data_IF_641070345617
#
_entry.id   IF_641070345617
#
_cell.length_a   1.000
_cell.length_b   1.000
_cell.length_c   1.000
_cell.angle_alpha   90.00
_cell.angle_beta   90.00
_cell.angle_gamma   90.00
#
_symmetry.space_group_name_H-M   'P 1'
#
loop_
_entity.id
_entity.type
_entity.pdbx_description
1 polymer ?
#
# COMPACT_ATOMS: atom_id res chain seq x y z
N UNK A 1 -2.40 31.06 -8.81
CA UNK A 1 -2.37 29.99 -9.22
C UNK A 1 -1.43 29.06 -9.30
N UNK A 2 0.10 29.40 -9.40
CA UNK A 2 0.69 28.15 -8.52
C UNK A 2 1.01 27.69 -7.31
N UNK A 3 0.36 28.79 -6.46
CA UNK A 3 0.55 29.00 -5.08
C UNK A 3 0.09 27.87 -4.16
N UNK A 4 -1.06 26.99 -5.28
CA UNK A 4 -1.73 26.00 -4.71
C UNK A 4 -1.52 24.62 -4.87
N UNK A 5 -0.03 24.46 -6.34
CA UNK A 5 0.18 23.08 -6.09
C UNK A 5 1.12 22.44 -5.66
N UNK A 6 2.33 23.64 -4.96
CA UNK A 6 3.50 23.13 -4.14
C UNK A 6 2.93 23.40 -2.68
N UNK A 7 1.59 23.45 -2.69
CA UNK A 7 1.24 23.72 -0.84
C UNK A 7 0.90 22.25 -0.48
N UNK A 8 0.65 21.10 -0.91
CA UNK A 8 0.92 19.64 -0.61
C UNK A 8 2.40 19.13 0.18
N UNK A 9 3.55 19.49 -1.05
CA UNK A 9 4.63 19.54 -1.27
C UNK A 9 5.30 20.10 0.14
N UNK A 10 4.99 21.44 0.43
CA UNK A 10 5.29 22.11 1.76
C UNK A 10 4.89 21.87 2.86
N UNK A 11 3.66 21.26 3.33
CA UNK A 11 3.20 20.59 3.87
C UNK A 11 3.61 19.49 4.24
N UNK A 12 3.87 18.17 3.49
CA UNK A 12 4.66 17.13 3.65
C UNK A 12 6.19 17.38 4.04
N UNK A 13 7.09 18.11 3.03
CA UNK A 13 8.51 18.32 3.07
C UNK A 13 9.33 19.58 4.01
N UNK A 14 8.33 20.58 4.37
CA UNK A 14 8.40 21.52 4.68
C UNK A 14 7.52 21.69 6.05
N UNK A 15 7.45 20.28 7.18
CA UNK A 15 6.27 20.73 8.48
C UNK A 15 6.89 22.05 9.40
N UNK A 16 5.71 22.42 9.42
CA UNK A 16 6.57 23.83 10.49
C UNK A 16 6.73 23.14 12.57
N UNK A 17 8.16 23.82 12.36
CA UNK A 17 8.61 23.66 13.81
C UNK A 17 7.25 23.49 14.72
N UNK A 18 7.27 22.00 15.27
CA UNK A 18 7.08 22.12 16.44
C UNK A 18 7.24 23.15 17.66
N UNK A 19 6.00 23.77 18.46
CA UNK A 19 6.92 24.41 19.39
C UNK A 19 7.30 23.68 20.42
N UNK A 20 8.76 24.00 20.70
CA UNK A 20 9.57 22.96 22.05
C UNK A 20 9.28 23.10 23.19
N UNK A 21 8.44 24.28 23.50
CA UNK A 21 8.28 25.02 25.27
C UNK A 21 6.99 24.79 24.97
N UNK A 22 6.41 24.78 26.18
CA UNK A 22 5.18 24.75 26.49
C UNK A 22 4.24 23.77 26.56
N UNK A 23 3.20 23.64 27.24
CA UNK A 23 1.93 22.92 27.71
C UNK A 23 1.91 22.38 25.87
N UNK A 24 2.06 21.02 25.74
CA UNK A 24 1.69 20.19 24.08
C UNK A 24 0.15 21.02 23.66
N UNK A 25 -0.04 21.65 22.71
CA UNK A 25 -0.93 21.99 21.96
C UNK A 25 -2.11 21.03 22.23
N UNK A 26 -3.44 21.47 22.49
CA UNK A 26 -4.53 20.23 22.47
C UNK A 26 -4.89 20.35 20.86
N UNK A 27 -4.56 20.46 19.82
CA UNK A 27 -4.32 19.78 18.41
C UNK A 27 -3.67 20.37 18.13
N UNK A 28 -2.67 20.10 16.86
CA UNK A 28 -1.81 19.44 16.24
C UNK A 28 -2.01 19.04 15.06
N UNK A 29 -0.89 19.11 13.50
CA UNK A 29 -0.91 18.48 12.98
C UNK A 29 -1.05 16.76 12.62
N UNK A 30 0.06 16.54 13.59
CA UNK A 30 0.12 15.11 14.02
C UNK A 30 -0.95 14.59 14.69
N UNK A 31 -1.71 15.37 15.54
CA UNK A 31 -2.98 14.52 16.44
C UNK A 31 -4.19 14.63 15.33
N UNK A 32 -4.33 15.61 14.46
CA UNK A 32 -5.18 15.66 13.52
C UNK A 32 -5.10 14.47 12.73
N UNK A 33 -3.58 14.31 11.89
CA UNK A 33 -3.32 12.98 10.95
C UNK A 33 -3.55 11.52 11.78
N UNK A 34 -3.02 11.52 12.79
CA UNK A 34 -3.46 10.04 14.09
C UNK A 34 -4.98 10.00 14.27
N UNK A 35 -6.01 10.77 14.52
CA UNK A 35 -7.14 10.43 14.67
C UNK A 35 -7.93 10.45 12.84
N UNK A 36 -7.35 10.89 12.24
CA UNK A 36 -8.00 10.63 10.44
C UNK A 36 -7.66 9.36 9.79
N UNK A 37 -6.31 8.98 10.48
CA UNK A 37 -5.68 7.45 10.31
C UNK A 37 -6.73 6.00 11.31
N UNK A 38 -7.00 6.83 12.06
CA UNK A 38 -7.71 5.52 13.12
C UNK A 38 -9.71 6.09 12.50
N UNK A 39 -10.07 6.83 12.20
CA UNK A 39 -11.35 6.91 11.53
C UNK A 39 -11.04 5.96 10.16
N UNK A 40 -10.19 6.16 9.23
CA UNK A 40 -10.19 5.51 8.13
C UNK A 40 -9.63 3.67 8.23
N UNK A 41 -9.43 3.50 9.79
CA UNK A 41 -8.77 1.80 9.90
C UNK A 41 -10.23 1.41 10.04
N UNK A 42 -10.84 2.29 11.53
CA UNK A 42 -12.44 1.67 12.09
C UNK A 42 -13.67 1.56 10.72
N UNK A 43 -13.54 2.83 10.19
CA UNK A 43 -14.90 3.19 9.17
C UNK A 43 -14.62 3.36 7.58
N UNK A 44 -13.20 2.89 6.99
CA UNK A 44 -13.16 3.00 5.79
C UNK A 44 -12.73 4.42 5.66
N UNK A 45 -12.14 4.62 4.23
CA UNK A 45 -11.76 6.38 3.96
C UNK A 45 -12.88 6.92 3.09
N UNK A 46 -14.18 6.38 3.07
CA UNK A 46 -15.33 7.25 2.73
C UNK A 46 -15.74 7.86 3.55
N UNK A 47 -15.88 7.04 4.76
CA UNK A 47 -16.27 7.60 6.22
C UNK A 47 -15.20 9.17 6.78
N UNK A 48 -13.97 9.12 5.71
CA UNK A 48 -13.74 9.85 6.16
C UNK A 48 -13.91 11.58 5.98
N UNK A 49 -14.11 12.46 6.73
CA UNK A 49 -14.61 13.64 6.41
C UNK A 49 -14.34 15.02 7.50
N UNK A 50 -13.48 16.27 7.24
CA UNK A 50 -12.98 16.99 8.12
C UNK A 50 -13.64 17.02 9.32
N UNK A 51 -14.85 17.20 9.09
CA UNK A 51 -15.94 17.13 10.28
C UNK A 51 -16.19 15.83 11.31
N UNK A 52 -15.85 14.30 10.64
CA UNK A 52 -15.81 13.89 11.76
C UNK A 52 -14.22 12.99 11.97
N UNK A 53 -13.34 13.74 11.55
CA UNK A 53 -12.32 13.95 12.39
C UNK A 53 -12.40 15.20 13.58
N UNK A 54 -12.84 15.91 13.70
CA UNK A 54 -13.16 17.09 14.48
C UNK A 54 -13.93 16.73 15.52
N UNK A 55 -15.33 15.85 15.11
CA UNK A 55 -15.87 15.30 16.29
C UNK A 55 -14.94 14.19 17.12
N UNK A 56 -14.67 13.14 16.52
CA UNK A 56 -13.51 12.53 16.88
C UNK A 56 -12.38 12.88 17.60
N UNK A 57 -12.04 14.34 17.72
CA UNK A 57 -11.05 14.87 18.58
C UNK A 57 -12.07 16.18 19.22
N UNK A 58 -13.02 15.95 19.74
CA UNK A 58 -13.82 16.87 20.21
C UNK A 58 -13.41 18.65 19.92
N UNK A 59 -13.35 18.92 18.71
CA UNK A 59 -13.03 20.21 18.46
C UNK A 59 -13.89 20.59 16.92
N UNK A 60 -14.04 21.54 16.67
CA UNK A 60 -14.68 22.36 15.68
C UNK A 60 -13.87 22.00 14.47
N UNK A 61 -14.70 21.82 13.08
CA UNK A 61 -13.97 21.78 11.56
C UNK A 61 -12.68 22.70 11.66
N UNK A 62 -13.25 23.81 11.78
CA UNK A 62 -12.69 25.10 11.62
C UNK A 62 -11.24 25.47 12.00
N UNK A 63 -10.88 24.29 13.23
CA UNK A 63 -10.16 24.32 14.36
C UNK A 63 -9.15 23.49 13.61
N UNK A 64 -9.25 22.38 12.83
CA UNK A 64 -8.47 21.38 12.13
C UNK A 64 -7.50 21.82 10.83
N UNK A 65 -9.00 23.22 10.12
CA UNK A 65 -8.72 23.84 8.92
C UNK A 65 -7.12 24.74 9.33
N UNK A 66 -6.86 25.00 10.29
CA UNK A 66 -5.12 25.89 11.01
C UNK A 66 -4.51 24.86 10.78
N UNK A 67 -4.57 23.28 10.91
CA UNK A 67 -3.16 22.90 11.10
C UNK A 67 -3.28 21.91 8.98
N UNK A 68 -4.22 21.98 8.90
CA UNK A 68 -4.72 20.68 7.33
C UNK A 68 -5.75 21.19 6.85
N UNK A 69 -5.32 22.06 5.42
CA UNK A 69 -6.11 22.77 4.40
C UNK A 69 -6.99 22.03 4.30
N UNK A 70 -7.36 20.70 4.10
CA UNK A 70 -8.36 19.96 3.56
C UNK A 70 -8.21 18.30 3.63
N UNK A 71 -9.06 18.15 3.02
CA UNK A 71 -9.24 16.23 3.21
C UNK A 71 -8.16 16.10 2.18
N UNK A 72 -7.47 16.16 0.86
CA UNK A 72 -6.73 16.05 -0.01
C UNK A 72 -5.51 16.05 0.60
N UNK A 73 -4.86 17.12 1.26
CA UNK A 73 -3.44 17.36 1.89
C UNK A 73 -3.53 16.67 3.04
N UNK A 74 -4.66 16.24 3.74
CA UNK A 74 -4.99 15.10 5.15
C UNK A 74 -4.64 13.72 4.93
N UNK A 75 -4.94 13.73 3.70
CA UNK A 75 -4.93 11.94 2.91
C UNK A 75 -3.10 11.68 2.36
N UNK A 76 -3.03 13.17 2.43
CA UNK A 76 -1.37 12.83 1.73
C UNK A 76 -0.44 12.60 2.79
N UNK A 77 -0.83 13.00 4.03
CA UNK A 77 -0.08 13.48 5.29
C UNK A 77 -0.88 11.96 6.32
N UNK A 78 -1.97 11.38 5.95
CA UNK A 78 -2.07 10.49 6.89
C UNK A 78 -0.92 8.86 5.98
N UNK A 79 -1.23 9.21 4.68
CA UNK A 79 -0.15 7.96 3.31
C UNK A 79 1.60 8.26 4.01
N UNK A 80 1.82 9.42 4.26
CA UNK A 80 3.38 9.35 4.98
C UNK A 80 3.55 9.18 6.41
N UNK A 81 2.64 9.59 7.16
CA UNK A 81 2.99 8.99 8.47
C UNK A 81 2.39 7.14 8.83
N UNK A 82 2.03 6.78 7.87
CA UNK A 82 1.69 5.68 7.62
C UNK A 82 3.19 5.10 7.04
N UNK A 83 3.67 5.34 6.50
CA UNK A 83 4.89 5.17 5.83
C UNK A 83 6.03 5.24 6.82
N UNK A 84 6.00 6.43 7.80
CA UNK A 84 6.59 6.32 9.17
C UNK A 84 6.53 5.64 9.86
N UNK A 85 5.68 4.61 10.33
CA UNK A 85 5.67 3.49 10.83
C UNK A 85 6.20 2.22 11.02
N UNK A 86 6.92 1.99 9.27
CA UNK A 86 7.38 1.22 8.79
C UNK A 86 8.76 1.20 9.33
N UNK A 87 9.51 -0.25 9.31
CA UNK A 87 11.23 -0.14 9.82
C UNK A 87 11.84 -0.21 8.07
N UNK A 88 12.88 0.78 8.55
CA UNK A 88 13.96 1.17 7.15
C UNK A 88 14.49 -0.46 6.88
N UNK A 89 14.63 -0.73 5.59
CA UNK A 89 15.17 -1.72 4.91
C UNK A 89 16.44 -1.81 5.57
N UNK A 90 16.67 -2.84 6.34
CA UNK A 90 18.65 -3.32 6.78
C UNK A 90 19.53 -3.34 5.65
N UNK A 91 20.45 -3.09 5.64
CA UNK A 91 21.82 -3.09 4.50
C UNK A 91 21.78 -4.59 4.71
N UNK A 92 22.41 -5.39 3.73
CA UNK A 92 22.78 -6.52 3.54
C UNK A 92 22.59 -7.45 2.26
N UNK A 93 22.55 -8.43 2.15
CA UNK A 93 22.32 -9.02 0.93
C UNK A 93 20.67 -8.44 0.43
N UNK A 94 21.16 -8.25 -1.05
CA UNK A 94 19.87 -7.99 -1.66
C UNK A 94 18.34 -8.46 -1.99
N UNK A 95 18.76 -10.18 -1.60
CA UNK A 95 17.09 -10.93 -1.35
C UNK A 95 16.62 -10.75 -0.36
N UNK A 96 17.53 -10.72 1.09
CA UNK A 96 16.66 -10.42 1.92
C UNK A 96 16.21 -8.81 2.44
N UNK A 97 16.77 -8.03 2.04
CA UNK A 97 16.13 -6.54 2.02
C UNK A 97 15.38 -6.35 1.47
N UNK A 98 15.14 -7.18 -0.15
CA UNK A 98 13.79 -6.56 -0.88
C UNK A 98 12.54 -7.59 -0.30
N UNK A 99 12.80 -8.76 0.74
CA UNK A 99 12.11 -9.43 1.07
C UNK A 99 11.38 -8.81 2.48
N UNK A 100 12.42 -7.96 3.11
CA UNK A 100 12.05 -7.04 4.24
C UNK A 100 11.03 -6.13 3.86
N UNK A 101 11.36 -5.57 3.00
CA UNK A 101 10.49 -4.21 2.38
C UNK A 101 9.43 -4.46 1.75
N UNK A 102 9.21 -5.63 0.93
CA UNK A 102 8.08 -6.11 0.59
C UNK A 102 7.02 -6.86 2.18
N UNK A 103 7.63 -7.41 2.97
CA UNK A 103 6.70 -7.67 3.95
C UNK A 103 6.43 -7.01 4.93
N UNK A 104 7.16 -5.60 5.23
CA UNK A 104 6.86 -3.96 5.41
C UNK A 104 5.55 -3.27 5.00
N UNK A 105 5.92 -2.90 3.66
CA UNK A 105 4.93 -2.70 2.52
C UNK A 105 3.11 -3.62 2.84
N UNK A 106 3.61 -5.21 2.61
CA UNK A 106 2.00 -5.65 3.00
C UNK A 106 1.86 -6.30 4.12
N UNK A 107 2.58 -5.68 5.27
CA UNK A 107 2.15 -5.28 6.74
C UNK A 107 1.70 -4.18 7.14
N UNK A 108 1.67 -3.10 6.25
CA UNK A 108 1.14 -1.38 6.32
C UNK A 108 0.01 -1.85 5.71
N UNK A 109 -0.43 -2.66 4.35
CA UNK A 109 -1.26 -2.68 3.65
C UNK A 109 -2.44 -3.28 4.50
N UNK A 110 -2.12 -4.52 4.83
CA UNK A 110 -3.10 -5.21 6.03
C UNK A 110 -3.50 -4.48 7.22
N UNK A 111 -2.50 -3.51 7.71
CA UNK A 111 -3.28 -2.78 9.07
C UNK A 111 -4.21 -1.72 8.68
N UNK A 112 -3.60 -0.82 7.61
CA UNK A 112 -4.23 0.24 6.77
C UNK A 112 -4.90 0.03 5.27
N UNK A 113 -6.11 -0.89 4.92
CA UNK A 113 -6.11 -1.43 3.37
C UNK A 113 -7.04 -0.10 2.75
N UNK A 114 -7.30 0.89 3.76
CA UNK A 114 -7.91 2.28 2.99
C UNK A 114 -6.90 2.73 1.78
N UNK A 115 -5.70 3.03 2.15
CA UNK A 115 -4.57 3.02 1.20
C UNK A 115 -4.39 2.37 -0.03
N UNK A 116 -5.19 1.07 -0.55
CA UNK A 116 -5.08 0.95 -1.75
C UNK A 116 -6.45 1.10 -2.33
N UNK A 117 -6.98 1.74 -1.70
CA UNK A 117 -8.40 2.78 -2.02
C UNK A 117 -8.44 3.99 -2.70
N UNK A 118 -7.09 4.74 -2.22
CA UNK A 118 -6.51 6.12 -2.84
C UNK A 118 -6.30 5.68 -4.42
N UNK A 119 -6.84 6.71 -5.20
CA UNK A 119 -6.06 6.70 -6.14
C UNK A 119 -4.66 7.23 -6.42
N UNK A 120 -3.72 6.81 -6.32
CA UNK A 120 -2.08 7.08 -6.17
C UNK A 120 -1.21 8.06 -7.35
N UNK A 121 -2.32 7.95 -8.59
CA UNK A 121 -1.69 8.27 -9.69
C UNK A 121 -1.47 10.09 -9.67
N UNK A 122 -1.87 10.91 -8.65
CA UNK A 122 -2.04 12.04 -8.72
C UNK A 122 -1.46 12.36 -7.21
N UNK A 123 -0.80 12.01 -6.11
CA UNK A 123 -0.79 11.95 -4.76
C UNK A 123 1.00 12.36 -4.96
N UNK A 124 1.41 13.70 -4.07
CA UNK A 124 2.66 13.78 -4.26
C UNK A 124 3.38 12.91 -3.33
N UNK A 125 4.40 12.24 -3.34
CA UNK A 125 4.93 11.16 -2.03
C UNK A 125 5.30 12.18 -0.97
N UNK A 126 5.21 11.69 0.15
CA UNK A 126 5.94 12.46 1.22
C UNK A 126 7.33 11.64 1.32
N UNK A 127 7.91 12.22 2.63
CA UNK A 127 9.58 12.42 2.67
C UNK A 127 9.44 10.45 3.39
N UNK A 128 8.40 10.26 3.92
CA UNK A 128 8.86 8.98 4.84
C UNK A 128 9.03 7.83 3.35
N UNK A 129 7.74 8.23 2.76
CA UNK A 129 7.70 7.17 1.32
C UNK A 129 8.73 6.91 0.48
N UNK A 130 9.36 8.43 0.15
CA UNK A 130 10.32 8.67 -0.64
C UNK A 130 11.70 7.62 0.22
N UNK A 131 11.82 8.03 1.54
CA UNK A 131 12.85 7.13 1.86
C UNK A 131 12.83 6.11 2.38
N UNK A 132 12.24 5.57 2.25
CA UNK A 132 11.82 3.96 2.14
C UNK A 132 11.96 3.57 0.94
N UNK A 133 11.34 4.14 -0.15
CA UNK A 133 11.39 3.71 -1.24
C UNK A 133 13.52 3.91 -1.90
N UNK A 134 13.93 4.96 -1.41
CA UNK A 134 15.47 5.23 -1.79
C UNK A 134 16.25 3.95 -0.83
N UNK A 135 15.91 3.73 0.50
CA UNK A 135 16.46 2.67 0.76
C UNK A 135 16.66 1.39 0.36
N UNK A 136 14.73 0.83 -0.01
CA UNK A 136 15.09 -0.40 -1.16
C UNK A 136 15.51 -0.17 -2.30
N UNK A 137 16.03 0.79 -3.27
CA UNK A 137 16.70 1.00 -4.15
C UNK A 137 18.26 1.01 -3.89
N UNK A 138 19.06 1.53 -2.60
CA UNK A 138 20.32 1.04 -1.62
C UNK A 138 20.78 -0.21 -1.65
N UNK A 139 19.43 -1.45 -1.47
CA UNK A 139 19.75 -2.63 -1.44
C UNK A 139 20.37 -3.54 -2.56
N UNK A 140 19.78 -2.66 -3.84
CA UNK A 140 20.24 -3.46 -5.07
C UNK A 140 21.40 -2.90 -6.07
N UNK A 141 21.73 -1.68 -5.14
CA UNK A 141 22.62 -0.62 -5.89
C UNK A 141 23.73 -1.00 -6.55
N UNK A 142 24.28 -1.91 -5.77
CA UNK A 142 25.72 -2.59 -5.86
C UNK A 142 25.90 -3.85 -6.49
N UNK A 143 24.84 -4.20 -7.65
CA UNK A 143 24.92 -5.76 -7.94
C UNK A 143 25.38 -5.01 -9.18
N UNK A 144 25.60 -4.15 -9.54
CA UNK A 144 26.49 -3.75 -11.34
C UNK A 144 24.79 -3.44 -12.30
N UNK A 145 23.98 -3.28 -11.89
CA UNK A 145 22.90 -2.62 -12.30
C UNK A 145 22.99 -1.66 -13.01
N UNK A 146 22.56 -1.04 -14.11
CA UNK A 146 22.24 0.24 -14.70
C UNK A 146 20.88 0.89 -13.91
N UNK A 147 20.75 2.23 -13.78
CA UNK A 147 19.74 2.91 -12.92
C UNK A 147 18.34 2.30 -13.49
N UNK A 148 18.12 2.30 -14.35
CA UNK A 148 16.76 1.72 -15.21
C UNK A 148 16.27 0.38 -14.77
N UNK A 149 17.68 -0.47 -14.22
CA UNK A 149 17.39 -1.86 -13.70
C UNK A 149 16.84 -2.08 -12.58
N UNK A 150 17.73 -0.72 -11.49
CA UNK A 150 17.65 -0.69 -10.37
C UNK A 150 16.42 -0.55 -10.04
N UNK A 151 15.88 0.80 -10.92
CA UNK A 151 14.53 1.35 -10.92
C UNK A 151 13.05 -0.31 -11.46
N UNK A 152 13.47 -0.73 -11.96
CA UNK A 152 12.26 -1.91 -12.55
C UNK A 152 12.37 -2.77 -11.72
N UNK A 153 13.60 -3.49 -10.76
CA UNK A 153 13.85 -4.60 -10.09
C UNK A 153 12.52 -4.57 -8.61
N UNK A 154 13.19 -3.01 -8.07
CA UNK A 154 12.29 -2.55 -7.04
C UNK A 154 11.00 -2.30 -7.63
N UNK A 155 10.52 -1.73 -8.66
CA UNK A 155 9.03 -1.64 -9.02
C UNK A 155 8.43 -3.23 -9.23
N UNK A 156 9.08 -3.76 -9.66
CA UNK A 156 8.44 -5.06 -10.24
C UNK A 156 7.82 -5.93 -8.70
N UNK A 157 8.79 -5.58 -7.72
CA UNK A 157 8.05 -6.00 -6.08
C UNK A 157 7.14 -5.52 -5.67
N UNK A 158 7.02 -4.05 -5.82
CA UNK A 158 6.35 -3.12 -5.52
C UNK A 158 5.10 -3.41 -5.84
N UNK A 159 4.96 -3.53 -7.40
CA UNK A 159 3.90 -3.95 -8.11
C UNK A 159 2.97 -4.89 -7.44
N UNK A 160 4.06 -6.44 -7.40
CA UNK A 160 3.52 -7.45 -6.95
C UNK A 160 2.89 -7.45 -5.54
N UNK A 161 3.56 -6.88 -5.03
CA UNK A 161 2.98 -6.29 -3.34
C UNK A 161 1.21 -5.56 -3.25
N UNK A 162 1.51 -4.30 -4.59
CA UNK A 162 0.15 -3.76 -4.63
C UNK A 162 -1.31 -4.85 -4.97
N UNK A 163 -0.52 -5.63 -5.94
CA UNK A 163 -1.36 -6.13 -6.48
C UNK A 163 -2.42 -7.32 -5.45
N UNK A 164 -1.13 -7.59 -4.38
CA UNK A 164 -1.95 -9.05 -3.96
C UNK A 164 -2.34 -8.12 -2.78
N UNK A 165 -1.67 -6.80 -2.40
CA UNK A 165 -2.70 -5.63 -1.43
C UNK A 165 -4.45 -5.14 -1.94
N UNK A 166 -4.34 -5.02 -3.29
CA UNK A 166 -5.60 -4.92 -3.78
C UNK A 166 -6.54 -5.43 -3.93
N UNK A 167 -6.17 -6.97 -4.19
CA UNK A 167 -7.30 -8.13 -3.53
C UNK A 167 -7.82 -8.25 -2.22
N UNK A 168 -6.84 -8.36 -1.23
CA UNK A 168 -6.83 -8.49 -0.13
C UNK A 168 -7.86 -6.76 0.46
N UNK A 169 -7.82 -5.46 -0.05
CA UNK A 169 -8.64 -4.30 0.28
C UNK A 169 -9.51 -4.42 -0.18
N UNK A 170 -9.83 -5.16 -1.75
CA UNK A 170 -11.17 -4.97 -2.26
C UNK A 170 -12.16 -6.20 -1.25
N UNK A 171 -11.67 -7.31 -0.67
CA UNK A 171 -12.43 -8.70 0.25
C UNK A 171 -12.38 -7.67 1.51
N UNK A 172 -11.56 -7.27 2.38
CA UNK A 172 -12.10 -5.97 2.87
C UNK A 172 -13.42 -5.23 3.28
N UNK A 173 -13.18 -4.51 2.24
CA UNK A 173 -14.18 -3.43 1.85
C UNK A 173 -15.28 -4.33 1.14
N UNK A 174 -15.30 -5.44 0.84
CA UNK A 174 -16.63 -6.20 0.49
C UNK A 174 -17.29 -6.24 1.49
N UNK A 175 -16.43 -7.16 3.09
CA UNK A 175 -17.13 -7.63 3.52
C UNK A 175 -17.68 -6.35 4.50
N UNK A 176 -16.95 -5.00 4.65
CA UNK A 176 -17.43 -4.18 5.22
C UNK A 176 -18.71 -3.73 4.52
N UNK A 177 -19.00 -3.42 3.42
CA UNK A 177 -20.48 -3.07 2.77
C UNK A 177 -21.38 -4.03 3.17
N UNK A 178 -21.23 -5.76 3.03
CA UNK A 178 -22.22 -6.96 2.79
C UNK A 178 -22.40 -7.12 4.59
N UNK A 179 -21.61 -7.22 5.35
CA UNK A 179 -21.38 -7.63 6.95
C UNK A 179 -21.37 -9.01 6.69
N UNK A 180 -20.97 -9.93 5.34
CA UNK A 180 -20.32 -11.30 5.14
C UNK A 180 -19.08 -11.14 4.78
N UNK A 181 -18.69 -12.49 5.26
CA UNK A 181 -17.02 -12.68 5.33
C UNK A 181 -16.94 -13.36 4.06
N UNK A 182 -15.84 -13.65 3.34
CA UNK A 182 -15.52 -13.92 2.12
C UNK A 182 -15.99 -15.50 1.86
N UNK A 183 -15.12 -16.42 3.09
CA UNK A 183 -16.29 -17.53 3.04
C UNK A 183 -16.97 -17.83 3.58
N UNK A 184 -17.88 -17.06 4.27
CA UNK A 184 -19.25 -17.47 3.52
C UNK A 184 -20.28 -17.48 2.50
N UNK A 185 -19.43 -15.89 2.22
CA UNK A 185 -20.11 -15.66 0.40
C UNK A 185 -19.84 -16.66 0.04
N UNK A 186 -18.86 -17.50 -0.75
CA UNK A 186 -18.14 -18.42 -1.04
C UNK A 186 -18.57 -19.72 -0.66
N UNK A 187 -19.46 -20.14 0.18
CA UNK A 187 -19.89 -21.33 1.04
C UNK A 187 -21.18 -21.13 0.38
N UNK A 188 -21.80 -19.89 -0.01
CA UNK A 188 -23.40 -19.83 0.28
C UNK A 188 -23.78 -19.80 -1.40
N UNK A 189 -22.43 -20.79 -2.48
CA UNK A 189 -22.91 -20.43 -3.81
C UNK A 189 -22.87 -22.08 -4.11
N UNK A 190 -23.48 -22.87 -4.09
CA UNK A 190 -23.57 -24.24 -3.97
C UNK A 190 -24.21 -24.42 -5.67
N UNK A 191 -24.85 -23.64 -6.07
CA UNK A 191 -25.29 -23.66 -7.17
C UNK A 191 -25.06 -23.12 -8.28
N UNK A 192 -23.30 -22.55 -7.89
CA UNK A 192 -22.37 -22.40 -9.56
C UNK A 192 -20.92 -23.55 -9.29
N UNK A 193 -20.98 -24.40 -8.01
CA UNK A 193 -20.32 -25.44 -8.39
C UNK A 193 -21.08 -26.68 -9.20
N UNK A 194 -22.47 -26.28 -9.78
CA UNK A 194 -23.03 -27.33 -10.60
C UNK A 194 -22.63 -27.40 -12.00
N UNK A 195 -21.86 -26.07 -12.24
CA UNK A 195 -21.66 -25.76 -13.26
C UNK A 195 -19.87 -26.28 -13.34
N UNK A 196 -19.29 -26.71 -12.68
CA UNK A 196 -18.00 -26.97 -12.36
C UNK A 196 -18.11 -28.49 -13.17
N UNK A 197 -18.29 -29.00 -14.56
CA UNK A 197 -18.41 -30.28 -15.40
C UNK A 197 -16.86 -30.30 -16.02
N UNK A 198 -16.39 -31.53 -16.19
CA UNK A 198 -15.56 -31.65 -16.96
C UNK A 198 -15.59 -31.39 -18.44
N UNK A 199 -16.69 -31.24 -19.10
CA UNK A 199 -17.12 -30.86 -20.52
C UNK A 199 -16.79 -29.47 -20.69
N UNK A 200 -17.11 -29.05 -19.57
CA UNK A 200 -17.36 -27.09 -19.54
C UNK A 200 -16.42 -26.41 -19.10
N UNK A 201 -15.43 -27.23 -17.90
CA UNK A 201 -14.07 -26.60 -17.24
C UNK A 201 -13.12 -27.44 -16.71
N UNK A 202 -12.84 -28.32 -17.68
CA UNK A 202 -12.09 -29.73 -17.46
C UNK A 202 -10.98 -29.20 -16.23
N UNK A 203 -10.20 -28.30 -16.60
CA UNK A 203 -9.01 -28.25 -15.22
C UNK A 203 -9.70 -27.68 -13.84
N UNK A 204 -10.69 -26.84 -14.17
CA UNK A 204 -11.31 -26.54 -12.78
C UNK A 204 -11.91 -27.16 -11.69
N UNK A 205 -12.89 -28.51 -12.74
CA UNK A 205 -13.37 -29.01 -12.03
C UNK A 205 -12.23 -29.93 -11.79
N UNK A 206 -11.46 -30.17 -12.61
CA UNK A 206 -10.40 -31.45 -11.59
C UNK A 206 -9.23 -30.85 -10.25
N UNK A 207 -8.99 -29.29 -10.54
CA UNK A 207 -8.61 -29.02 -9.53
C UNK A 207 -9.50 -29.21 -8.29
N UNK A 208 -11.39 -28.86 -8.46
CA UNK A 208 -11.97 -28.78 -7.46
C UNK A 208 -11.98 -29.84 -7.14
N UNK A 209 -12.19 -31.07 -7.53
CA UNK A 209 -12.52 -32.75 -7.42
C UNK A 209 -10.70 -32.94 -6.91
N UNK A 210 -10.12 -32.53 -7.10
CA UNK A 210 -8.65 -33.05 -5.94
C UNK A 210 -8.15 -31.88 -4.62
N UNK A 211 -9.23 -30.92 -4.21
CA UNK A 211 -9.28 -30.80 -3.12
C UNK A 211 -8.15 -29.12 -3.38
N UNK A 212 -7.94 -28.99 -4.19
CA UNK A 212 -6.88 -27.81 -4.58
C UNK A 212 -7.57 -26.01 -4.46
N UNK A 213 -8.51 -25.95 -4.22
CA UNK A 213 -9.09 -24.86 -2.96
C UNK A 213 -8.80 -24.86 -1.73
N UNK A 214 -8.98 -26.08 -0.89
CA UNK A 214 -8.95 -26.50 0.53
C UNK A 214 -8.26 -26.13 1.38
N UNK A 215 -6.46 -26.33 0.33
CA UNK A 215 -5.12 -25.70 1.20
C UNK A 215 -4.47 -24.85 0.55
N UNK A 216 -5.09 -23.51 0.38
CA UNK A 216 -4.38 -22.78 -0.79
C UNK A 216 -3.19 -21.81 0.27
N UNK A 217 -2.33 -21.70 -0.78
CA UNK A 217 -1.03 -21.27 -0.45
C UNK A 217 -1.25 -19.94 0.07
N UNK A 218 -0.20 -19.22 0.85
CA UNK A 218 -0.51 -17.73 1.08
C UNK A 218 0.64 -17.37 -0.03
N UNK A 219 -0.62 -16.52 -0.96
CA UNK A 219 -0.83 -15.85 -1.83
C UNK A 219 0.57 -15.10 -2.32
N UNK A 220 0.43 -13.86 -0.96
CA UNK A 220 1.68 -12.90 -1.00
C UNK A 220 3.23 -13.62 -0.65
N UNK A 221 3.69 -14.89 0.28
CA UNK A 221 4.51 -15.31 0.66
C UNK A 221 4.86 -16.03 -0.55
N UNK A 222 4.05 -16.96 -1.20
CA UNK A 222 4.39 -17.84 -3.07
C UNK A 222 4.99 -16.83 -3.38
N UNK A 223 3.80 -15.90 -3.74
CA UNK A 223 4.27 -14.74 -4.61
C UNK A 223 5.54 -14.40 -4.83
N UNK A 224 5.86 -13.62 -3.69
CA UNK A 224 7.01 -12.71 -3.36
C UNK A 224 8.38 -13.82 -3.23
N UNK A 225 8.25 -15.28 -3.22
CA UNK A 225 9.77 -15.90 -3.64
C UNK A 225 9.78 -16.12 -5.24
N UNK A 226 8.53 -16.42 -5.98
CA UNK A 226 8.38 -16.34 -7.19
C UNK A 226 8.96 -14.85 -8.15
N UNK A 227 8.60 -14.42 -7.59
CA UNK A 227 9.32 -12.69 -8.07
C UNK A 227 10.53 -12.61 -7.65
N UNK A 228 11.00 -12.84 -7.08
CA UNK A 228 12.73 -12.61 -6.25
C UNK A 228 13.67 -13.93 -7.15
N UNK A 229 12.80 -15.08 -7.17
CA UNK A 229 13.39 -16.21 -8.18
C UNK A 229 13.74 -15.60 -9.20
N UNK A 230 12.87 -15.09 -10.43
CA UNK A 230 12.73 -14.32 -11.59
C UNK A 230 13.76 -12.98 -11.56
N UNK A 231 13.67 -12.52 -10.33
CA UNK A 231 14.68 -11.28 -10.22
C UNK A 231 16.05 -11.80 -10.53
N UNK A 232 16.28 -12.45 -9.39
CA UNK A 232 17.41 -13.20 -9.23
C UNK A 232 18.28 -13.50 -10.69
N UNK A 233 17.45 -14.81 -11.55
CA UNK A 233 17.75 -14.88 -12.62
C UNK A 233 18.12 -14.03 -13.89
N UNK A 234 17.38 -12.54 -13.75
CA UNK A 234 17.65 -11.58 -14.62
C UNK A 234 18.95 -10.91 -13.92
N UNK A 235 19.09 -10.38 -12.70
CA UNK A 235 20.42 -10.41 -12.23
C UNK A 235 21.83 -11.02 -12.68
N UNK A 236 21.66 -12.13 -12.19
CA UNK A 236 22.49 -13.48 -12.07
C UNK A 236 22.85 -13.31 -14.30
N UNK A 237 22.37 -12.58 -14.75
CA UNK A 237 22.31 -13.20 -16.28
C UNK A 237 23.42 -12.31 -17.01
N UNK A 238 24.03 -12.14 -17.61
CA UNK A 238 25.22 -11.09 -18.38
C UNK A 238 25.13 -11.09 -19.95
N UNK A 239 23.41 -11.16 -20.20
CA UNK A 239 22.92 -10.56 -20.99
C UNK A 239 21.35 -10.32 -20.51
N UNK A 240 21.12 -8.97 -20.49
CA UNK A 240 20.01 -8.28 -19.42
C UNK A 240 19.12 -7.55 -21.21
N UNK A 241 17.95 -8.06 -21.63
CA UNK A 241 17.31 -7.59 -22.52
C UNK A 241 16.62 -6.60 -22.26
N UNK A 242 16.38 -5.22 -21.84
CA UNK A 242 15.85 -4.44 -21.64
C UNK A 242 14.48 -4.51 -23.08
N UNK A 243 12.95 -4.85 -22.47
CA UNK A 243 12.21 -4.56 -23.46
C UNK A 243 11.61 -2.88 -23.04
N UNK A 244 11.71 -1.87 -24.01
CA UNK A 244 11.28 -0.19 -23.92
C UNK A 244 9.27 -0.27 -24.13
N UNK A 245 8.59 0.15 -23.52
CA UNK A 245 7.80 0.75 -23.53
C UNK A 245 7.67 1.75 -25.07
N UNK A 246 6.76 1.48 -26.04
CA UNK A 246 6.69 2.24 -27.41
C UNK A 246 6.22 3.24 -26.82
N UNK A 247 5.17 3.27 -26.13
CA UNK A 247 4.33 4.52 -25.43
C UNK A 247 4.38 4.58 -23.73
N UNK A 248 4.26 6.14 -23.38
CA UNK A 248 4.67 6.00 -21.55
C UNK A 248 3.35 5.50 -21.18
N UNK A 249 2.51 4.81 -21.57
CA UNK A 249 0.70 4.18 -21.69
C UNK A 249 1.06 2.95 -21.33
#
# INVERSE_FOLDING_TARGET
MKSDRDRSVRLLWEPPAEPTRGPKAALSQSRVVEAAIKVADAEGVEALTMRRVAETLGFTTMSLYRHVPGKSELLDLMVDAVWAGTEHTPKGAWRAGLEFFARQVWAMYRAHPWMLQLTSSRRMPGPEAMTRQDAAYAVVSELGLASEEIVAVVTAVSHFVHGVGRTMADRVQAERETGVSEEDWWNGREALWEHFTPDRLPMMTHIWNSGGFERMLDDFEFGLARVLDGLAAFIESEDRPLVRPETCL
#
